data_IF_171214630220
#
_entry.id   IF_171214630220
#
_cell.length_a   1.000
_cell.length_b   1.000
_cell.length_c   1.000
_cell.angle_alpha   90.00
_cell.angle_beta   90.00
_cell.angle_gamma   90.00
#
_symmetry.space_group_name_H-M   'P 1'
#
loop_
_entity.id
_entity.type
_entity.pdbx_description
1 polymer ?
#
# COMPACT_ATOMS: atom_id res chain seq x y z
N UNK A 1 13.24 -3.50 15.41
CA UNK A 1 12.08 -2.81 16.32
C UNK A 1 11.10 -2.93 15.13
N UNK A 2 9.83 -3.06 14.87
CA UNK A 2 8.81 -3.30 13.90
C UNK A 2 8.69 -1.89 13.42
N UNK A 3 8.75 -1.56 12.65
CA UNK A 3 8.05 -0.56 11.62
C UNK A 3 6.79 0.12 12.31
N UNK A 4 6.46 1.60 11.95
CA UNK A 4 4.74 1.89 12.27
C UNK A 4 4.30 1.57 13.72
N UNK A 5 5.48 1.53 14.66
CA UNK A 5 5.02 1.63 16.19
C UNK A 5 5.10 3.08 16.64
N UNK A 6 6.03 3.73 16.75
CA UNK A 6 5.49 5.34 17.19
C UNK A 6 4.70 6.30 16.10
N UNK A 7 5.28 5.57 14.80
CA UNK A 7 5.01 6.45 13.76
C UNK A 7 3.54 6.86 13.51
N UNK A 8 2.64 5.37 13.54
CA UNK A 8 1.19 4.62 13.75
C UNK A 8 0.73 6.14 14.32
N UNK A 9 0.70 6.66 14.86
CA UNK A 9 0.43 7.62 16.37
C UNK A 9 0.22 9.21 15.48
N UNK A 10 1.53 9.72 14.46
CA UNK A 10 1.24 10.82 14.41
C UNK A 10 1.29 10.44 12.84
N UNK A 11 0.88 9.68 11.85
CA UNK A 11 0.85 8.88 10.55
C UNK A 11 -0.27 9.89 10.01
N UNK A 12 -1.26 9.99 10.84
CA UNK A 12 -2.40 10.67 9.95
C UNK A 12 -2.24 12.03 9.62
N UNK A 13 -1.16 12.81 10.84
CA UNK A 13 -1.03 14.24 11.33
C UNK A 13 0.09 14.26 10.12
N UNK A 14 0.97 13.84 10.01
CA UNK A 14 2.05 14.04 9.21
C UNK A 14 1.88 13.57 7.35
N UNK A 15 1.03 12.91 7.46
CA UNK A 15 0.19 11.99 5.86
C UNK A 15 -0.58 13.39 5.24
N UNK A 16 -0.99 14.24 6.32
CA UNK A 16 -1.75 15.63 5.54
C UNK A 16 -1.47 16.13 4.01
N UNK A 17 -0.78 16.34 3.77
CA UNK A 17 -0.34 16.69 2.58
C UNK A 17 -0.49 15.48 1.35
N UNK A 18 -1.06 14.37 1.78
CA UNK A 18 -1.08 13.50 0.57
C UNK A 18 -2.49 13.50 0.22
N UNK A 19 -2.39 13.93 -1.36
CA UNK A 19 -3.94 13.88 -1.85
C UNK A 19 -5.08 12.47 -1.61
N UNK A 20 -4.91 11.83 -0.60
CA UNK A 20 -5.71 10.57 -0.40
C UNK A 20 -7.79 10.80 -1.22
N UNK A 21 -7.83 11.61 -1.27
CA UNK A 21 -9.15 12.28 -1.94
C UNK A 21 -8.96 11.99 -3.42
N UNK A 22 -7.64 12.13 -4.02
CA UNK A 22 -7.33 12.29 -5.38
C UNK A 22 -6.81 10.36 -5.71
N UNK A 23 -5.76 9.62 -4.96
CA UNK A 23 -5.93 8.51 -5.03
C UNK A 23 -7.24 8.03 -4.73
N UNK A 24 -7.77 7.95 -4.00
CA UNK A 24 -9.74 6.87 -3.57
C UNK A 24 -10.10 7.51 -5.08
N UNK A 25 -10.33 8.56 -5.60
CA UNK A 25 -11.11 8.62 -7.28
C UNK A 25 -10.28 8.12 -7.94
N UNK A 26 -9.16 8.23 -7.85
CA UNK A 26 -8.23 7.46 -9.38
C UNK A 26 -8.43 5.93 -9.42
N UNK A 27 -8.22 5.19 -7.58
CA UNK A 27 -8.15 3.85 -7.40
C UNK A 27 -9.65 3.31 -8.17
N UNK A 28 -10.81 4.63 -7.45
CA UNK A 28 -12.22 4.29 -8.24
C UNK A 28 -12.79 4.24 -9.36
N UNK A 29 -11.92 5.29 -10.26
CA UNK A 29 -12.19 4.98 -11.60
C UNK A 29 -11.30 3.72 -12.11
N UNK A 30 -10.59 3.33 -11.66
CA UNK A 30 -9.97 1.90 -12.67
C UNK A 30 -11.04 0.75 -12.23
N UNK A 31 -11.98 0.95 -10.83
CA UNK A 31 -12.31 -0.38 -10.45
C UNK A 31 -13.45 -0.54 -11.11
N UNK A 32 -14.42 0.95 -11.70
CA UNK A 32 -15.18 1.21 -12.36
C UNK A 32 -14.82 0.62 -13.74
N UNK A 33 -13.38 1.36 -14.50
CA UNK A 33 -13.22 0.76 -15.46
C UNK A 33 -13.01 -0.76 -16.24
N UNK A 34 -13.28 -1.09 -15.01
CA UNK A 34 -13.16 -3.01 -15.16
C UNK A 34 -14.28 -3.72 -14.68
N UNK A 35 -15.28 -2.74 -14.56
CA UNK A 35 -16.94 -3.26 -13.92
C UNK A 35 -16.96 -3.35 -12.71
N UNK A 36 -16.08 -3.01 -11.90
CA UNK A 36 -16.22 -3.33 -10.32
C UNK A 36 -16.54 -2.28 -9.62
N UNK A 37 -18.24 -1.98 -9.72
CA UNK A 37 -18.95 -0.81 -8.91
C UNK A 37 -19.25 -0.66 -7.93
N UNK A 38 -19.37 -1.99 -7.30
CA UNK A 38 -19.88 -2.12 -6.11
C UNK A 38 -18.72 -3.59 -5.64
N UNK A 39 -19.39 -4.38 -4.52
CA UNK A 39 -19.36 -5.70 -3.81
C UNK A 39 -17.83 -5.95 -3.03
N UNK A 40 -17.31 -6.20 -2.46
CA UNK A 40 -16.69 -6.67 -1.44
C UNK A 40 -15.00 -6.43 -1.90
N UNK A 41 -14.42 -5.32 -1.22
CA UNK A 41 -12.72 -5.29 -1.79
C UNK A 41 -12.08 -5.53 -0.71
N UNK A 42 -11.41 -5.79 -1.06
CA UNK A 42 -9.73 -6.61 0.61
C UNK A 42 -8.77 -5.16 0.08
N UNK A 43 -8.10 -4.31 1.16
CA UNK A 43 -7.05 -3.70 0.88
C UNK A 43 -5.82 -4.25 1.42
N UNK A 44 -4.49 -4.54 0.93
CA UNK A 44 -3.50 -4.75 1.56
C UNK A 44 -2.66 -4.10 1.81
N UNK A 45 -2.19 -4.13 3.58
CA UNK A 45 -1.06 -2.92 3.74
C UNK A 45 -2.18 -1.31 4.25
N UNK A 46 -3.37 -1.68 4.54
CA UNK A 46 -4.56 -0.33 5.15
C UNK A 46 -3.87 0.46 5.59
N UNK A 47 -2.87 -0.01 6.64
CA UNK A 47 -2.13 1.20 7.60
C UNK A 47 -3.39 1.38 8.40
N UNK A 48 -3.51 2.91 8.57
CA UNK A 48 -4.24 3.29 9.37
C UNK A 48 -5.67 3.69 8.91
N UNK A 49 -6.13 3.25 7.47
CA UNK A 49 -7.87 2.87 6.89
C UNK A 49 -7.76 3.67 6.36
N UNK A 50 -7.42 4.91 6.01
CA UNK A 50 -7.88 6.15 5.32
C UNK A 50 -8.39 5.75 3.65
N UNK A 51 -7.71 5.19 3.12
CA UNK A 51 -8.52 4.76 1.78
C UNK A 51 -9.31 3.19 1.93
N UNK A 52 -9.46 2.53 3.06
CA UNK A 52 -10.40 1.58 3.14
C UNK A 52 -11.29 2.70 3.39
N UNK A 53 -11.63 3.75 4.38
CA UNK A 53 -12.59 4.05 4.58
C UNK A 53 -13.34 4.93 3.34
N UNK A 54 -12.11 5.66 2.72
CA UNK A 54 -12.54 6.24 1.12
C UNK A 54 -13.34 5.47 0.04
N UNK A 55 -12.91 4.83 0.37
CA UNK A 55 -12.96 3.08 -0.88
C UNK A 55 -14.99 3.01 -0.18
N UNK A 56 -14.87 2.90 1.14
CA UNK A 56 -16.00 2.17 1.68
C UNK A 56 -17.12 3.44 1.76
N UNK A 57 -16.97 4.73 1.49
CA UNK A 57 -17.70 5.77 1.13
C UNK A 57 -18.04 6.07 0.02
N UNK A 58 -17.17 5.46 -1.46
CA UNK A 58 -17.23 5.05 -2.63
C UNK A 58 -18.70 4.14 -2.66
N UNK A 59 -18.98 3.37 -1.92
CA UNK A 59 -20.18 2.34 -1.90
C UNK A 59 -19.49 0.52 -1.94
N UNK A 60 -18.04 0.54 -1.91
CA UNK A 60 -17.77 -0.86 -1.33
C UNK A 60 -17.70 -1.23 0.04
N UNK A 61 -17.99 -2.83 0.03
CA UNK A 61 -18.00 -3.31 1.22
C UNK A 61 -16.37 -3.43 1.96
N UNK A 62 -15.27 -3.38 2.50
CA UNK A 62 -14.04 -3.24 2.38
C UNK A 62 -13.38 -4.48 3.79
N UNK A 63 -12.79 -5.06 3.44
CA UNK A 63 -11.79 -5.48 4.62
C UNK A 63 -10.38 -4.64 4.26
N UNK A 64 -9.86 -3.96 5.31
CA UNK A 64 -8.44 -3.83 5.19
C UNK A 64 -7.82 -4.90 6.22
N UNK A 65 -6.13 -5.21 5.40
CA UNK A 65 -5.66 -5.88 5.77
C UNK A 65 -3.85 -5.34 6.08
N UNK A 66 -3.60 -5.32 7.29
CA UNK A 66 -2.07 -4.64 7.66
C UNK A 66 -1.50 -6.33 9.10
N UNK A 67 -0.51 -5.70 8.54
CA UNK A 67 0.78 -6.41 9.16
C UNK A 67 1.24 -5.93 11.13
N UNK A 68 0.35 -4.24 10.76
CA UNK A 68 0.86 -3.76 12.18
C UNK A 68 -0.49 -3.40 13.32
N UNK A 69 -0.45 -4.01 14.13
CA UNK A 69 -1.17 -3.85 15.38
C UNK A 69 -1.49 -2.66 15.64
N UNK A 70 -0.47 -1.80 15.65
CA UNK A 70 -0.83 -0.21 16.18
C UNK A 70 -1.36 0.46 15.08
N UNK A 71 -1.41 0.37 13.59
CA UNK A 71 -1.97 0.81 12.59
C UNK A 71 -3.41 0.48 12.60
N UNK A 72 -3.44 -0.64 12.58
CA UNK A 72 -5.13 -1.25 12.45
C UNK A 72 -5.63 -0.78 14.12
N UNK A 73 -5.00 -0.45 15.26
CA UNK A 73 -5.61 0.31 16.76
C UNK A 73 -6.24 1.62 16.00
N UNK A 74 -5.50 2.24 15.46
CA UNK A 74 -5.81 3.22 14.79
C UNK A 74 -6.79 3.65 13.69
N UNK A 75 -6.82 2.90 13.03
CA UNK A 75 -8.05 2.12 11.95
C UNK A 75 -9.16 1.69 12.80
N UNK A 76 -9.14 0.82 13.70
CA UNK A 76 -10.87 0.79 14.21
C UNK A 76 -10.90 2.19 15.04
N UNK A 77 -10.55 2.59 15.68
CA UNK A 77 -10.67 4.17 16.10
C UNK A 77 -11.50 4.55 15.09
N UNK A 78 -10.84 5.31 14.10
CA UNK A 78 -11.18 5.81 12.91
C UNK A 78 -12.71 5.57 12.74
N UNK A 79 -12.62 3.96 12.46
CA UNK A 79 -13.96 3.31 12.25
C UNK A 79 -15.01 3.42 12.91
N UNK A 80 -14.92 3.74 14.59
CA UNK A 80 -16.02 3.73 15.18
C UNK A 80 -16.34 5.34 14.93
N UNK A 81 -15.35 6.21 14.80
CA UNK A 81 -15.31 7.61 15.36
C UNK A 81 -16.41 7.72 13.83
N UNK A 82 -16.14 7.32 12.58
CA UNK A 82 -16.88 7.48 11.60
C UNK A 82 -18.36 6.88 11.25
N UNK A 83 -18.87 6.30 12.12
CA UNK A 83 -19.89 5.56 12.19
C UNK A 83 -19.83 4.16 11.31
N UNK A 84 -18.39 4.07 10.37
CA UNK A 84 -18.16 2.35 9.33
C UNK A 84 -18.82 1.51 10.35
N UNK A 85 -19.77 0.80 10.05
CA UNK A 85 -20.03 -1.01 10.81
C UNK A 85 -19.93 -1.78 10.15
N UNK A 86 -19.74 -1.82 8.61
CA UNK A 86 -19.33 -2.59 7.91
C UNK A 86 -17.56 -2.96 7.54
N UNK A 87 -16.85 -2.13 7.61
CA UNK A 87 -15.54 -2.17 7.59
C UNK A 87 -14.87 -3.50 7.99
N UNK A 88 -14.15 -4.23 7.85
CA UNK A 88 -13.46 -5.19 8.78
C UNK A 88 -12.12 -5.01 8.76
N UNK A 89 -11.21 -4.90 9.70
CA UNK A 89 -9.77 -4.99 9.70
C UNK A 89 -9.05 -6.55 10.37
N UNK A 90 -8.19 -6.57 9.54
CA UNK A 90 -7.48 -8.10 10.15
C UNK A 90 -5.76 -7.88 9.76
N UNK A 91 -5.75 -8.12 10.29
CA UNK A 91 -3.90 -8.74 11.12
C UNK A 91 -3.23 -9.40 10.77
N UNK A 92 -3.03 -9.19 9.44
CA UNK A 92 -2.32 -10.43 8.87
C UNK A 92 -0.71 -10.30 7.96
N UNK A 93 0.00 -10.44 7.70
CA UNK A 93 1.04 -10.46 6.67
C UNK A 93 0.68 -10.45 4.73
N UNK A 94 0.54 -9.69 4.26
CA UNK A 94 0.14 -9.74 2.70
C UNK A 94 0.92 -11.02 1.94
N UNK A 95 1.98 -11.63 2.45
CA UNK A 95 2.58 -12.89 1.93
C UNK A 95 2.13 -14.15 2.43
N UNK A 96 0.64 -13.99 3.54
CA UNK A 96 0.48 -15.01 3.96
C UNK A 96 -1.29 -15.34 4.26
N UNK A 97 -1.85 -13.89 3.87
CA UNK A 97 -3.39 -13.35 4.30
C UNK A 97 -4.14 -14.67 3.34
N UNK A 98 -5.54 -14.83 4.72
CA UNK A 98 -6.55 -15.91 4.56
C UNK A 98 -7.87 -15.27 4.74
N UNK A 99 -8.49 -15.36 3.86
CA UNK A 99 -10.10 -15.05 3.38
C UNK A 99 -10.93 -16.27 3.87
N UNK A 100 -12.70 -16.20 3.66
CA UNK A 100 -12.99 -16.65 4.38
C UNK A 100 -13.81 -17.07 2.96
N UNK A 101 -13.62 -16.20 1.78
CA UNK A 101 -14.49 -16.38 0.68
C UNK A 101 -13.70 -15.57 -0.57
N UNK A 102 -14.12 -15.28 -2.08
CA UNK A 102 -13.68 -14.21 -2.94
C UNK A 102 -14.04 -13.05 -2.58
N UNK A 103 -13.44 -12.03 -3.30
CA UNK A 103 -13.36 -10.52 -3.21
C UNK A 103 -13.47 -10.36 -4.63
N UNK A 104 -14.01 -8.92 -5.10
CA UNK A 104 -14.75 -8.52 -6.09
C UNK A 104 -12.91 -7.72 -6.87
N UNK A 105 -12.58 -7.23 -5.80
CA UNK A 105 -11.09 -7.10 -5.92
C UNK A 105 -10.32 -6.64 -4.77
N UNK A 106 -9.21 -6.79 -5.39
CA UNK A 106 -7.77 -6.26 -4.33
C UNK A 106 -7.23 -5.09 -4.57
N UNK A 107 -6.99 -4.73 -3.81
CA UNK A 107 -5.98 -3.33 -3.85
C UNK A 107 -4.98 -3.17 -2.90
N UNK A 108 -3.67 -2.56 -3.45
CA UNK A 108 -2.38 -2.72 -2.40
C UNK A 108 -1.82 -1.10 -3.20
N UNK A 109 -1.92 -0.23 -2.18
CA UNK A 109 -1.18 1.19 -2.42
C UNK A 109 -0.68 1.72 -1.70
N UNK A 110 0.02 2.94 -1.64
CA UNK A 110 0.62 4.00 -1.28
C UNK A 110 1.87 3.16 -1.05
N UNK A 111 2.48 2.30 -1.91
CA UNK A 111 3.95 1.93 -1.91
C UNK A 111 3.99 0.55 -1.09
N UNK A 112 2.85 0.11 -0.50
CA UNK A 112 2.91 -0.79 0.41
C UNK A 112 3.59 -2.08 -0.06
N UNK A 113 3.66 -2.24 -1.22
CA UNK A 113 4.52 -3.75 -2.06
C UNK A 113 5.64 -3.67 -1.78
N UNK A 114 6.45 -2.17 -2.41
CA UNK A 114 8.03 -2.02 -1.52
C UNK A 114 8.46 -2.53 -0.14
N UNK A 115 7.94 -2.77 0.08
CA UNK A 115 8.19 -3.39 1.76
C UNK A 115 8.23 -4.77 1.91
N UNK A 116 8.41 -5.11 0.65
CA UNK A 116 8.36 -6.88 0.44
C UNK A 116 9.99 -7.33 0.32
N UNK A 117 10.53 -7.96 1.17
CA UNK A 117 12.20 -8.14 0.72
C UNK A 117 12.76 -8.65 -0.55
N UNK A 118 11.92 -9.13 -2.05
CA UNK A 118 11.94 -9.37 -2.61
C UNK A 118 10.68 -9.98 -3.59
N UNK A 119 11.29 -10.17 -5.27
CA UNK A 119 9.97 -10.34 -6.07
C UNK A 119 9.47 -11.84 -5.78
N UNK A 120 10.04 -12.66 -5.34
CA UNK A 120 9.32 -13.72 -4.90
C UNK A 120 8.00 -13.65 -4.17
N UNK A 121 8.59 -13.14 -3.08
CA UNK A 121 7.53 -12.39 -2.06
C UNK A 121 6.19 -11.96 -2.85
N UNK A 122 6.47 -10.59 -3.74
CA UNK A 122 5.54 -10.18 -4.26
C UNK A 122 4.98 -10.89 -5.32
N UNK A 123 5.40 -11.86 -6.12
CA UNK A 123 4.51 -13.10 -7.06
C UNK A 123 3.85 -14.04 -5.49
N UNK A 124 4.44 -13.91 -4.66
CA UNK A 124 3.38 -14.88 -3.39
C UNK A 124 2.02 -14.15 -3.23
N UNK A 125 2.10 -12.79 -3.20
CA UNK A 125 1.21 -11.82 -2.81
C UNK A 125 0.11 -11.95 -4.17
N UNK A 126 0.81 -11.68 -5.41
CA UNK A 126 0.17 -11.97 -6.71
C UNK A 126 -1.03 -13.16 -6.55
N UNK A 127 -0.16 -14.23 -6.43
CA UNK A 127 -0.83 -15.76 -6.20
C UNK A 127 -1.73 -15.60 -4.99
N UNK A 128 -1.93 -15.15 -3.52
CA UNK A 128 -2.70 -15.37 -2.86
C UNK A 128 -3.82 -14.41 -3.65
N UNK A 129 -3.71 -13.29 -4.58
CA UNK A 129 -4.44 -12.67 -4.81
C UNK A 129 -5.37 -13.04 -6.06
N UNK A 130 -5.23 -13.73 -6.81
CA UNK A 130 -5.06 -14.68 -7.58
C UNK A 130 -5.87 -16.07 -7.21
N UNK A 131 -5.70 -16.16 -6.02
CA UNK A 131 -6.73 -17.10 -5.53
C UNK A 131 -7.64 -16.91 -4.82
N UNK A 132 -8.05 -15.28 -3.90
CA UNK A 132 -9.26 -15.24 -3.19
C UNK A 132 -9.91 -14.04 -4.51
N UNK A 133 -9.79 -13.71 -5.65
CA UNK A 133 -10.40 -12.91 -6.38
C UNK A 133 -11.62 -13.83 -6.58
N UNK A 134 -12.29 -13.38 -7.28
CA UNK A 134 -13.33 -13.83 -7.99
C UNK A 134 -13.03 -13.81 -9.67
N UNK A 135 -14.09 -14.61 -10.16
CA UNK A 135 -13.60 -15.39 -11.67
C UNK A 135 -13.96 -13.47 -12.26
N UNK A 136 -12.58 -13.18 -12.88
CA UNK A 136 -12.52 -11.73 -13.58
C UNK A 136 -12.76 -10.36 -12.81
N UNK A 137 -12.18 -10.89 -11.41
CA UNK A 137 -11.65 -9.44 -10.42
C UNK A 137 -10.30 -9.35 -10.50
N UNK A 138 -9.90 -8.13 -10.36
CA UNK A 138 -8.92 -7.00 -10.56
C UNK A 138 -7.94 -7.26 -8.89
N UNK A 139 -6.76 -7.03 -8.95
CA UNK A 139 -5.78 -6.72 -8.52
C UNK A 139 -5.32 -5.54 -8.82
N UNK A 140 -5.08 -4.40 -8.19
CA UNK A 140 -4.51 -3.01 -8.63
C UNK A 140 -3.24 -3.05 -7.18
N UNK A 141 -2.22 -2.66 -7.79
CA UNK A 141 -1.34 -2.03 -6.54
C UNK A 141 -0.23 -1.11 -7.78
N UNK A 142 0.03 -0.13 -6.03
CA UNK A 142 1.18 0.38 -6.53
C UNK A 142 2.32 0.64 -6.42
N UNK A 143 3.65 1.08 -6.80
CA UNK A 143 5.00 0.72 -6.38
C UNK A 143 5.74 2.09 -6.93
N UNK A 144 6.95 2.43 -6.11
CA UNK A 144 7.61 3.45 -6.51
C UNK A 144 8.68 2.36 -6.95
N UNK A 145 8.99 3.43 -8.26
CA UNK A 145 10.34 2.36 -9.08
C UNK A 145 11.62 2.48 -8.84
N UNK A 146 12.84 1.78 -9.23
CA UNK A 146 14.14 2.07 -8.83
C UNK A 146 14.66 3.13 -8.98
N UNK A 147 14.29 3.78 -10.44
CA UNK A 147 14.16 5.32 -10.85
C UNK A 147 14.33 6.45 -9.32
N UNK A 148 12.73 6.03 -9.38
CA UNK A 148 12.12 7.20 -7.76
C UNK A 148 13.53 7.01 -6.88
N UNK A 149 13.74 5.77 -6.29
CA UNK A 149 15.21 5.93 -5.53
C UNK A 149 15.58 5.97 -5.66
N UNK A 150 16.74 5.89 -7.06
CA UNK A 150 18.31 5.64 -7.47
C UNK A 150 18.17 7.34 -7.58
N UNK A 151 17.01 8.05 -8.23
CA UNK A 151 17.81 9.18 -9.28
C UNK A 151 16.72 10.72 -8.69
N UNK A 152 15.74 10.54 -7.95
CA UNK A 152 14.83 11.01 -7.40
C UNK A 152 15.12 11.73 -5.91
N UNK A 153 14.84 10.59 -5.19
CA UNK A 153 14.83 10.80 -4.23
C UNK A 153 16.34 10.32 -3.29
N UNK A 154 17.22 9.59 -3.80
CA UNK A 154 18.76 9.00 -3.56
C UNK A 154 19.03 9.32 -2.25
N UNK A 155 20.22 10.15 -1.89
CA UNK A 155 20.41 10.27 -0.61
C UNK A 155 19.25 11.82 0.19
N UNK A 156 18.66 11.78 -0.08
CA UNK A 156 17.78 13.29 0.29
C UNK A 156 17.73 13.12 2.36
N UNK A 157 17.28 14.38 2.73
CA UNK A 157 17.00 14.38 3.74
C UNK A 157 16.00 15.26 3.79
N UNK A 158 14.67 14.92 4.39
CA UNK A 158 13.30 15.34 4.51
C UNK A 158 13.01 15.95 5.69
N UNK A 159 12.83 16.91 6.18
CA UNK A 159 12.67 17.50 7.34
C UNK A 159 11.63 18.58 7.65
N UNK A 160 10.67 18.35 8.68
CA UNK A 160 9.19 19.02 8.80
C UNK A 160 9.47 19.11 10.26
N UNK A 161 9.33 20.78 10.58
CA UNK A 161 8.70 21.33 12.08
C UNK A 161 7.83 21.62 12.18
N UNK A 162 6.40 20.72 13.13
CA UNK A 162 5.33 21.41 13.44
C UNK A 162 5.08 21.65 14.64
N UNK A 163 3.84 22.11 15.17
CA UNK A 163 3.58 22.39 16.51
C UNK A 163 3.92 21.08 17.40
N UNK A 164 3.64 20.33 17.45
CA UNK A 164 3.27 19.12 18.03
C UNK A 164 4.45 18.01 17.53
N UNK A 165 4.56 17.80 16.65
CA UNK A 165 5.34 17.07 15.91
C UNK A 165 6.70 17.45 15.20
N UNK A 166 8.24 16.86 15.11
CA UNK A 166 9.09 17.11 14.02
C UNK A 166 9.18 16.15 13.46
N UNK A 167 9.63 15.95 12.40
CA UNK A 167 10.95 14.71 11.80
C UNK A 167 11.57 15.10 11.28
N UNK A 168 12.62 14.04 10.78
CA UNK A 168 13.58 14.09 9.73
C UNK A 168 13.65 12.80 9.52
N UNK A 169 13.56 12.78 7.93
CA UNK A 169 13.62 11.62 7.17
C UNK A 169 14.80 11.56 6.23
N UNK A 170 15.73 10.66 6.61
CA UNK A 170 16.91 10.33 6.14
C UNK A 170 16.67 9.25 5.36
N UNK A 171 16.82 9.80 3.80
CA UNK A 171 17.09 8.13 2.64
C UNK A 171 18.60 8.06 2.57
N UNK A 172 18.72 7.02 2.18
CA UNK A 172 19.90 5.89 1.63
C UNK A 172 19.59 4.83 0.81
N UNK A 173 20.39 5.08 -0.46
CA UNK A 173 19.78 4.29 -1.57
C UNK A 173 21.36 2.94 -1.60
N UNK A 174 20.92 2.07 -1.68
CA UNK A 174 22.24 1.03 -1.42
C UNK A 174 21.65 0.28 -3.28
N UNK A 175 22.61 0.84 -3.59
CA UNK A 175 22.67 0.74 -5.30
C UNK A 175 22.60 -1.21 -5.16
N UNK A 176 23.54 -1.99 -4.95
CA UNK A 176 24.22 -2.99 -4.52
C UNK A 176 22.85 -4.05 -3.71
N UNK A 177 22.54 -3.72 -3.15
CA UNK A 177 21.12 -4.20 -2.50
C UNK A 177 19.71 -3.96 -3.10
N UNK A 178 19.22 -2.94 -3.87
CA UNK A 178 18.62 -2.20 -4.38
C UNK A 178 17.39 -2.11 -3.52
N UNK A 179 17.63 -1.15 -2.30
CA UNK A 179 17.19 -1.18 -1.34
C UNK A 179 17.20 0.34 -0.99
N UNK A 180 15.98 1.17 -0.54
CA UNK A 180 15.98 2.44 0.05
C UNK A 180 15.95 2.29 1.08
N UNK A 181 16.72 2.38 2.26
CA UNK A 181 16.40 2.59 3.37
C UNK A 181 15.94 4.06 3.93
N UNK A 182 15.19 4.25 5.08
CA UNK A 182 14.94 4.85 5.31
C UNK A 182 14.76 5.10 6.79
N UNK A 183 15.66 6.28 7.44
CA UNK A 183 15.98 6.22 8.72
C UNK A 183 14.92 7.73 9.39
N UNK A 184 13.46 7.66 9.88
CA UNK A 184 12.59 8.53 10.26
C UNK A 184 12.85 8.78 11.88
N UNK A 185 13.68 9.77 12.22
CA UNK A 185 13.57 10.18 13.52
C UNK A 185 12.59 11.14 13.39
N UNK A 186 11.37 10.78 13.95
CA UNK A 186 10.44 11.69 15.07
C UNK A 186 10.52 11.94 16.44
N UNK A 187 10.20 13.58 16.48
CA UNK A 187 10.16 14.17 17.72
C UNK A 187 8.88 14.81 18.14
N UNK A 188 8.08 13.92 18.85
CA UNK A 188 6.96 14.01 19.50
C UNK A 188 6.85 14.81 20.82
N UNK A 189 6.06 15.98 20.72
CA UNK A 189 6.20 16.60 22.05
C UNK A 189 5.05 15.99 23.09
N UNK A 190 5.38 16.40 24.34
CA UNK A 190 5.27 15.37 25.69
C UNK A 190 4.60 17.32 26.46
N UNK A 191 5.03 17.53 27.58
CA UNK A 191 4.37 18.54 28.47
C UNK A 191 5.33 19.12 28.82
N UNK A 192 5.45 20.29 29.31
CA UNK A 192 6.29 21.71 29.25
C UNK A 192 7.40 21.60 28.12
N UNK A 193 7.23 21.81 26.79
CA UNK A 193 8.19 22.35 25.71
C UNK A 193 9.35 21.25 25.53
N UNK A 194 9.20 19.90 25.77
CA UNK A 194 9.48 18.83 26.10
C UNK A 194 9.74 17.59 24.96
N UNK A 195 10.54 17.06 24.20
CA UNK A 195 10.23 16.25 23.60
C UNK A 195 10.70 14.50 23.38
N UNK A 196 9.77 13.71 23.14
CA UNK A 196 10.32 12.61 23.29
C UNK A 196 10.84 11.63 21.24
N UNK A 197 12.40 11.53 21.47
CA UNK A 197 12.84 10.91 20.45
C UNK A 197 12.53 9.76 20.17
N UNK A 198 12.21 9.09 18.97
CA UNK A 198 11.87 8.04 18.45
C UNK A 198 13.05 7.68 17.11
N UNK A 199 12.84 6.66 16.68
CA UNK A 199 13.80 6.31 15.55
C UNK A 199 13.12 5.14 15.27
N UNK A 200 12.59 5.04 13.64
CA UNK A 200 12.30 3.35 12.52
C UNK A 200 12.96 3.56 11.90
N UNK A 201 13.49 2.44 11.10
CA UNK A 201 14.15 2.69 9.63
C UNK A 201 13.35 1.55 9.13
N UNK A 202 12.89 2.38 7.77
CA UNK A 202 11.64 1.30 6.50
C UNK A 202 12.82 1.36 5.52
N UNK A 203 12.96 -0.64 5.31
CA UNK A 203 13.14 -0.79 4.06
C UNK A 203 12.37 -0.78 3.04
N UNK A 204 12.53 -0.34 1.61
CA UNK A 204 11.73 -0.39 0.30
C UNK A 204 12.72 -0.58 -0.72
N UNK A 205 12.50 -2.16 -1.68
CA UNK A 205 12.89 -2.27 -2.58
C UNK A 205 12.50 -1.41 -3.78
N UNK A 206 13.72 -1.30 -4.52
CA UNK A 206 13.87 -0.63 -6.03
C UNK A 206 13.19 -1.79 -7.35
N UNK A 207 11.74 -1.61 -7.99
CA UNK A 207 11.14 -2.30 -8.52
C UNK A 207 11.33 -1.11 -10.18
N UNK A 208 11.34 -2.56 -10.82
CA UNK A 208 11.09 -1.96 -12.16
C UNK A 208 9.63 -2.52 -12.46
N UNK A 209 9.05 -2.23 -14.14
CA UNK A 209 8.19 -2.34 -14.39
C UNK A 209 8.13 -4.14 -14.97
N UNK A 210 9.74 -4.25 -15.92
CA UNK A 210 10.00 -5.84 -15.61
C UNK A 210 9.56 -6.95 -14.55
N UNK A 211 10.12 -6.27 -13.53
CA UNK A 211 9.88 -7.38 -12.35
C UNK A 211 8.46 -7.32 -11.76
N UNK A 212 7.77 -6.48 -12.29
CA UNK A 212 6.50 -6.31 -11.79
C UNK A 212 5.48 -7.50 -12.54
N UNK A 213 5.79 -7.55 -13.88
CA UNK A 213 5.41 -8.14 -15.44
C UNK A 213 5.70 -9.74 -15.16
N UNK A 214 7.06 -9.72 -14.80
CA UNK A 214 7.22 -11.37 -14.61
C UNK A 214 6.62 -11.45 -13.37
N UNK A 215 6.33 -10.67 -11.83
CA UNK A 215 5.39 -10.94 -11.01
C UNK A 215 3.80 -11.65 -10.82
N UNK A 216 3.52 -10.81 -12.02
CA UNK A 216 1.95 -10.96 -12.51
C UNK A 216 2.22 -12.71 -13.84
N UNK A 217 3.06 -12.56 -14.45
CA UNK A 217 3.19 -13.87 -15.25
C UNK A 217 3.63 -15.19 -14.56
N UNK A 218 3.93 -14.92 -13.53
CA UNK A 218 4.67 -16.31 -12.67
C UNK A 218 3.67 -16.62 -11.64
N UNK A 219 2.51 -15.69 -10.97
CA UNK A 219 1.22 -15.87 -10.47
C UNK A 219 0.63 -16.41 -11.24
N UNK A 220 0.30 -16.41 -12.44
CA UNK A 220 -0.87 -17.07 -13.23
C UNK A 220 -1.90 -16.13 -13.71
N UNK A 221 -1.26 -14.40 -13.10
CA UNK A 221 -2.51 -13.85 -13.39
C UNK A 221 -2.29 -12.69 -14.87
N UNK A 222 -3.32 -12.13 -15.60
CA UNK A 222 -3.33 -11.34 -16.68
C UNK A 222 -3.05 -9.87 -16.55
N UNK A 223 -2.08 -9.67 -17.21
CA UNK A 223 -2.07 -8.22 -16.79
C UNK A 223 -2.33 -7.72 -17.63
N UNK A 224 -3.11 -6.70 -17.29
CA UNK A 224 -3.84 -5.63 -18.01
C UNK A 224 -3.55 -4.34 -18.51
N UNK A 225 -2.79 -3.78 -17.28
CA UNK A 225 -2.47 -1.94 -17.73
C UNK A 225 -1.22 -1.78 -16.51
N UNK A 226 -0.35 -1.02 -16.95
CA UNK A 226 0.65 -0.45 -16.32
C UNK A 226 0.87 1.26 -16.34
N UNK A 227 0.30 2.18 -15.79
CA UNK A 227 0.00 3.51 -15.67
C UNK A 227 0.76 3.94 -14.76
N UNK A 228 1.80 5.32 -15.56
CA UNK A 228 1.43 6.28 -14.88
C UNK A 228 0.98 7.00 -14.01
N UNK A 229 1.70 7.08 -12.26
CA UNK A 229 0.89 7.14 -11.34
C UNK A 229 -0.16 8.48 -11.81
N UNK A 230 -1.48 8.52 -11.43
CA UNK A 230 -2.96 9.21 -11.29
C UNK A 230 -3.06 9.48 -13.12
N UNK A 231 -2.39 8.39 -13.73
CA UNK A 231 -2.70 9.03 -15.79
C UNK A 231 -3.19 7.28 -16.09
N UNK A 232 -3.63 7.50 -17.27
CA UNK A 232 -3.54 6.29 -18.20
C UNK A 232 -2.81 6.34 -19.24
N UNK A 233 -1.63 7.09 -18.82
CA UNK A 233 -0.46 7.00 -19.70
C UNK A 233 0.18 5.85 -19.45
N UNK A 234 0.58 5.20 -20.55
CA UNK A 234 1.34 3.64 -20.30
C UNK A 234 2.60 4.37 -19.15
N UNK A 235 2.90 3.09 -18.74
CA UNK A 235 4.50 3.47 -17.50
C UNK A 235 5.72 3.67 -18.53
N UNK A 236 6.50 3.97 -18.11
CA UNK A 236 8.12 4.28 -18.53
C UNK A 236 9.32 4.34 -17.73
N UNK A 237 10.26 3.56 -18.31
CA UNK A 237 11.26 3.51 -17.61
C UNK A 237 11.40 4.86 -16.32
N UNK A 238 11.33 5.77 -16.75
CA UNK A 238 11.11 7.70 -16.25
C UNK A 238 9.88 7.75 -15.09
N UNK A 239 9.42 6.69 -15.20
CA UNK A 239 7.99 6.73 -14.32
C UNK A 239 8.60 6.33 -12.57
N UNK A 240 7.96 7.56 -11.72
CA UNK A 240 8.16 7.32 -10.05
C UNK A 240 7.46 6.19 -9.69
N UNK A 241 6.57 6.44 -9.81
CA UNK A 241 5.40 5.34 -9.42
C UNK A 241 4.69 5.09 -10.62
N UNK A 242 4.78 3.61 -10.49
CA UNK A 242 3.48 3.10 -11.86
C UNK A 242 1.99 2.26 -10.56
N UNK A 243 0.99 2.48 -11.43
CA UNK A 243 0.17 1.17 -10.92
C UNK A 243 -0.23 0.03 -12.13
N UNK A 244 -0.17 -1.10 -11.69
CA UNK A 244 -0.44 -2.13 -12.27
C UNK A 244 -1.38 -2.88 -11.53
N UNK A 245 -2.41 -3.09 -12.89
CA UNK A 245 -3.72 -3.47 -12.69
C UNK A 245 -3.52 -4.73 -13.75
N UNK A 246 -4.13 -6.25 -12.42
CA UNK A 246 -3.60 -7.53 -13.03
C UNK A 246 -5.62 -8.31 -12.99
N UNK A 247 -5.47 -9.02 -13.99
CA UNK A 247 -6.63 -9.67 -13.57
C UNK A 247 -6.82 -11.47 -13.08
N UNK A 248 -7.76 -11.66 -12.59
CA UNK A 248 -7.63 -12.93 -12.16
C UNK A 248 -8.01 -14.15 -13.68
N UNK A 249 -7.09 -14.89 -13.39
CA UNK A 249 -7.24 -16.04 -14.40
C UNK A 249 -7.14 -17.33 -13.70
N UNK A 250 -8.54 -18.02 -13.59
CA UNK A 250 -8.71 -19.28 -13.19
C UNK A 250 -7.24 -20.20 -13.32
N UNK A 251 -7.19 -21.10 -12.31
CA UNK A 251 -6.14 -22.01 -12.43
C UNK A 251 -6.28 -23.37 -11.91
N UNK A 252 -6.23 -24.60 -12.31
CA UNK A 252 -6.43 -25.96 -11.32
C UNK A 252 -6.18 -25.44 -9.76
N UNK A 253 -7.02 -25.97 -9.02
CA UNK A 253 -6.65 -26.17 -7.09
C UNK A 253 -6.97 -24.68 -6.57
N UNK A 254 -7.50 -23.35 -7.94
CA UNK A 254 -8.19 -22.42 -7.22
C UNK A 254 -8.98 -22.78 -6.35
N UNK A 255 -9.33 -22.17 -4.92
CA UNK A 255 -9.79 -22.77 -4.26
C UNK A 255 -11.40 -21.21 -4.27
N UNK A 256 -12.05 -21.67 -4.79
CA UNK A 256 -13.13 -20.98 -4.78
C UNK A 256 -14.46 -21.70 -3.22
N UNK A 257 -14.53 -20.65 -2.49
CA UNK A 257 -15.16 -21.18 -1.20
C UNK A 257 -16.41 -20.28 -1.48
#
# INVERSE_FOLDING_TARGET
MDAYTSFAQVYDELMDNIPYDEWISYITSLLHEYNITEGLVAELGCGTGTITEGLANAGYDMIGIDVSSDMLEIANEKKIANGFSSIMYLQQDMCSFELYGTVNAIVCVCDSINYLSNTDQITTVFSLANNYLEAGGIFICDFKTKHYFRDVVADSVIAEDRDDVSFIWDNYYDEEQNVNELALSLFLKEDDDLYRKTQEFHYQIGLTCEDMIRCVEQAGMELLAMYDAFTHTPATDDSERVYVIAREKHHEGKLYI
#
